data_IF_025695326227
#
_entry.id   IF_025695326227
#
_cell.length_a   1.000
_cell.length_b   1.000
_cell.length_c   1.000
_cell.angle_alpha   90.00
_cell.angle_beta   90.00
_cell.angle_gamma   90.00
#
_symmetry.space_group_name_H-M   'P 1'
#
loop_
_entity.id
_entity.type
_entity.pdbx_description
1 polymer ?
#
# COMPACT_ATOMS: atom_id res chain seq x y z
N UNK A 1 2.38 17.92 -5.84
CA UNK A 1 1.52 18.60 -6.38
C UNK A 1 0.03 18.09 -6.18
N UNK A 2 -0.46 18.65 -5.58
CA UNK A 2 -1.99 17.76 -5.01
C UNK A 2 -2.80 17.55 -6.12
N UNK A 3 -2.36 17.87 -7.35
CA UNK A 3 -3.73 18.02 -8.78
C UNK A 3 -4.30 16.58 -8.40
N UNK A 4 -3.57 15.36 -8.17
CA UNK A 4 -4.11 14.13 -8.77
C UNK A 4 -4.49 13.30 -7.25
N UNK A 5 -4.96 14.57 -6.42
CA UNK A 5 -5.35 13.73 -5.10
C UNK A 5 -6.81 13.65 -5.52
N UNK A 6 -7.24 12.57 -5.49
CA UNK A 6 -8.65 12.30 -5.15
C UNK A 6 -10.15 13.54 -4.24
N UNK A 7 -10.93 14.27 -4.93
CA UNK A 7 -11.81 15.18 -4.05
C UNK A 7 -12.35 14.68 -3.24
N UNK A 8 -12.43 13.37 -3.10
CA UNK A 8 -13.52 12.37 -2.55
C UNK A 8 -12.61 11.65 -1.47
N UNK A 9 -13.21 11.05 -0.30
CA UNK A 9 -12.80 9.90 0.76
C UNK A 9 -13.49 8.73 0.26
N UNK A 10 -12.72 7.57 0.16
CA UNK A 10 -12.84 6.49 -0.26
C UNK A 10 -14.47 6.18 0.71
N UNK A 11 -15.01 4.57 0.75
CA UNK A 11 -16.02 4.53 1.65
C UNK A 11 -15.55 3.36 2.65
N UNK A 12 -14.45 2.80 2.08
CA UNK A 12 -13.90 1.76 2.49
C UNK A 12 -12.47 2.08 2.48
N UNK A 13 -11.63 2.39 3.73
CA UNK A 13 -10.59 2.81 4.03
C UNK A 13 -9.56 1.97 5.21
N UNK A 14 -8.97 0.69 4.98
CA UNK A 14 -7.59 0.37 5.65
C UNK A 14 -6.59 1.08 6.43
N UNK A 15 -7.27 1.21 7.44
CA UNK A 15 -5.60 1.64 8.78
C UNK A 15 -4.99 0.34 9.36
N UNK A 16 -3.63 0.80 8.93
CA UNK A 16 -2.57 -0.01 9.11
C UNK A 16 -1.80 0.29 10.38
N UNK A 17 -1.36 -0.25 11.47
CA UNK A 17 -1.04 0.10 12.58
C UNK A 17 0.61 -0.40 12.15
N UNK A 18 1.26 0.95 12.28
CA UNK A 18 2.74 0.83 12.00
C UNK A 18 3.69 0.58 13.71
N UNK A 19 5.01 0.03 13.39
CA UNK A 19 5.54 -0.31 14.94
C UNK A 19 6.46 1.16 14.46
N UNK A 20 6.91 2.00 13.58
CA UNK A 20 7.79 2.54 13.18
C UNK A 20 7.06 4.12 11.98
N UNK A 21 6.34 4.68 13.08
CA UNK A 21 5.93 5.37 11.58
C UNK A 21 6.71 6.58 11.23
N UNK A 22 7.37 6.46 11.49
CA UNK A 22 8.87 7.58 10.78
C UNK A 22 9.06 6.34 9.23
N UNK A 23 9.21 5.56 9.45
CA UNK A 23 9.79 5.03 8.52
C UNK A 23 9.20 3.78 7.26
N UNK A 24 7.82 3.73 7.96
CA UNK A 24 6.75 3.66 7.06
C UNK A 24 5.89 4.67 6.70
N UNK A 25 5.98 5.89 6.91
CA UNK A 25 5.52 7.49 5.90
C UNK A 25 6.85 7.36 5.09
N UNK A 26 8.17 7.34 5.45
CA UNK A 26 8.99 7.49 4.17
C UNK A 26 9.21 6.63 2.90
N UNK A 27 8.46 4.99 3.68
CA UNK A 27 8.37 3.70 2.56
C UNK A 27 6.95 4.42 1.61
N UNK A 28 6.24 4.62 2.18
CA UNK A 28 4.67 5.15 1.44
C UNK A 28 4.53 6.01 0.13
N UNK A 29 5.86 6.92 0.77
CA UNK A 29 6.15 8.60 0.21
C UNK A 29 7.04 8.24 -0.62
N UNK A 30 8.24 8.24 0.09
CA UNK A 30 9.41 8.53 -0.77
C UNK A 30 9.86 7.42 -2.00
N UNK A 31 9.55 6.36 -1.20
CA UNK A 31 9.77 4.95 -1.88
C UNK A 31 9.15 4.81 -2.83
N UNK A 32 7.79 4.63 -2.47
CA UNK A 32 6.01 4.24 -3.00
C UNK A 32 5.92 5.37 -4.17
N UNK A 33 5.63 6.73 -3.60
CA UNK A 33 5.46 7.90 -4.13
C UNK A 33 3.56 8.14 -3.87
N UNK A 34 3.30 7.52 -2.65
CA UNK A 34 2.06 8.15 -2.20
C UNK A 34 2.01 9.43 -1.81
N UNK A 35 1.34 10.10 -1.72
CA UNK A 35 1.29 11.31 -0.86
C UNK A 35 0.29 11.36 0.25
N UNK A 36 0.67 12.04 1.08
CA UNK A 36 0.23 12.90 2.35
C UNK A 36 -1.50 13.70 2.29
N UNK A 37 -2.66 13.33 2.56
CA UNK A 37 -4.03 13.88 2.48
C UNK A 37 -4.02 14.77 4.19
N UNK A 38 -3.89 13.89 5.42
CA UNK A 38 -3.79 14.35 6.00
C UNK A 38 -2.84 14.40 7.25
N UNK A 39 -1.91 14.57 7.56
CA UNK A 39 -1.26 14.05 9.03
C UNK A 39 -1.58 14.80 10.41
N UNK A 40 -1.50 13.84 11.64
CA UNK A 40 -1.56 14.46 13.09
C UNK A 40 -1.00 13.65 13.64
N UNK A 41 -0.72 13.98 14.77
CA UNK A 41 0.32 13.45 15.93
C UNK A 41 -0.50 12.92 16.91
N UNK A 42 -0.18 12.28 18.11
CA UNK A 42 -0.52 11.76 19.38
C UNK A 42 -2.15 11.23 18.73
N UNK A 43 -1.57 10.05 18.56
CA UNK A 43 -0.62 9.38 18.43
C UNK A 43 -0.52 9.58 16.86
N UNK A 44 1.16 9.29 16.24
CA UNK A 44 1.07 10.04 14.93
C UNK A 44 0.14 9.28 14.06
N UNK A 45 0.08 9.52 12.58
CA UNK A 45 -1.32 9.23 11.64
C UNK A 45 -1.14 9.75 10.30
N UNK A 46 -1.16 9.14 9.31
CA UNK A 46 -0.92 10.01 7.94
C UNK A 46 -2.29 8.98 7.38
N UNK A 47 -2.95 10.25 6.44
CA UNK A 47 -4.06 9.45 5.49
C UNK A 47 -3.40 9.22 4.18
N UNK A 48 -2.83 8.61 3.65
CA UNK A 48 -1.95 8.65 2.07
C UNK A 48 -3.16 8.22 0.93
N UNK A 49 -2.64 8.91 -0.14
CA UNK A 49 -3.22 8.46 -0.86
C UNK A 49 -2.40 8.48 -2.29
N UNK A 50 -2.61 7.00 -3.29
CA UNK A 50 -2.28 6.89 -4.28
C UNK A 50 -2.73 6.56 -5.80
N UNK A 51 -3.36 7.56 -6.25
CA UNK A 51 -4.78 7.69 -7.40
C UNK A 51 -5.74 7.44 -6.39
N UNK A 52 -6.35 6.83 -6.57
CA UNK A 52 -7.68 6.33 -6.33
C UNK A 52 -7.73 5.57 -4.98
N UNK A 53 -6.45 5.23 -4.78
CA UNK A 53 -6.14 4.30 -3.60
C UNK A 53 -5.52 5.02 -2.23
N UNK A 54 -6.66 4.65 -1.60
CA UNK A 54 -6.39 5.31 0.08
C UNK A 54 -6.06 4.40 0.76
N UNK A 55 -5.11 4.58 1.80
CA UNK A 55 -4.72 4.02 3.44
C UNK A 55 -4.19 4.66 4.43
N UNK A 56 -4.53 4.23 5.39
CA UNK A 56 -4.07 5.21 6.97
C UNK A 56 -2.99 4.28 7.45
N UNK A 57 -2.36 4.84 7.67
CA UNK A 57 -1.37 4.60 8.96
C UNK A 57 -1.37 5.21 10.04
N UNK A 58 -0.71 4.66 10.88
CA UNK A 58 -1.28 4.83 12.52
C UNK A 58 -0.39 4.45 13.65
N UNK A 59 0.84 4.81 14.33
CA UNK A 59 1.75 4.37 15.25
C UNK A 59 0.98 3.61 16.42
N UNK A 60 1.48 2.11 16.80
CA UNK A 60 1.00 1.58 17.33
C UNK A 60 1.28 2.51 18.98
N UNK A 61 0.08 2.24 19.85
CA UNK A 61 0.10 2.38 20.74
C UNK A 61 -1.14 1.70 21.83
N UNK A 62 -0.71 1.71 23.21
CA UNK A 62 -1.64 0.62 23.97
C UNK A 62 -3.15 0.69 24.07
N UNK A 63 -3.98 1.90 24.03
CA UNK A 63 -5.28 2.08 23.29
C UNK A 63 -5.41 1.80 21.84
N UNK A 64 -4.78 1.57 21.20
CA UNK A 64 -5.40 1.41 19.72
C UNK A 64 -5.93 0.30 19.44
N UNK A 65 -6.36 0.21 18.25
CA UNK A 65 -8.01 -1.17 17.72
C UNK A 65 -7.00 -1.90 17.58
N UNK A 66 -6.04 -2.90 18.52
CA UNK A 66 -4.99 -3.78 18.22
C UNK A 66 -5.96 -5.29 18.49
N UNK A 67 -6.82 -6.12 17.94
CA UNK A 67 -7.58 -7.60 18.09
C UNK A 67 -6.58 -8.20 18.63
N UNK A 68 -5.53 -8.26 18.50
CA UNK A 68 -4.71 -9.12 18.83
C UNK A 68 -3.47 -8.73 19.22
N UNK A 69 -2.10 -9.24 20.08
CA UNK A 69 -0.80 -9.02 19.99
C UNK A 69 -0.21 -9.03 18.80
N UNK A 70 0.20 -7.82 18.28
CA UNK A 70 1.15 -7.53 16.84
C UNK A 70 2.31 -8.35 16.93
N UNK A 71 2.72 -9.43 15.68
CA UNK A 71 4.28 -9.95 15.66
C UNK A 71 4.27 -9.86 14.03
N UNK A 72 5.41 -9.40 13.47
CA UNK A 72 5.77 -9.54 12.08
C UNK A 72 5.87 -10.81 11.69
N UNK A 73 5.57 -11.33 10.27
CA UNK A 73 4.54 -9.77 9.44
C UNK A 73 3.48 -9.61 9.72
N UNK A 74 3.20 -7.98 9.98
CA UNK A 74 1.59 -7.67 10.15
C UNK A 74 0.38 -8.10 9.28
N UNK A 75 -0.78 -8.32 9.79
CA UNK A 75 -1.74 -8.45 8.70
C UNK A 75 -1.28 -9.50 7.68
N UNK A 76 -1.37 -10.27 8.45
CA UNK A 76 -1.37 -11.76 8.15
C UNK A 76 -2.30 -11.90 7.40
N UNK A 77 -2.32 -13.17 6.30
CA UNK A 77 -3.58 -13.31 6.25
C UNK A 77 -4.33 -12.34 5.26
N UNK A 78 -4.09 -11.19 4.83
CA UNK A 78 -4.62 -10.59 3.88
C UNK A 78 -3.22 -9.92 2.91
N UNK A 79 -3.96 -9.51 1.60
CA UNK A 79 -3.14 -8.38 0.79
C UNK A 79 -3.71 -7.17 0.13
N UNK A 80 -3.19 -6.11 -0.30
CA UNK A 80 -4.02 -4.67 -0.74
C UNK A 80 -3.52 -4.95 -1.86
N UNK A 81 -4.00 -4.91 -2.84
CA UNK A 81 -4.50 -4.47 -4.18
C UNK A 81 -4.41 -2.93 -4.51
N UNK A 82 -3.40 -2.94 -5.11
CA UNK A 82 -3.83 -1.02 -5.94
C UNK A 82 -3.39 -1.29 -7.04
N UNK A 83 -4.32 -0.48 -7.45
CA UNK A 83 -3.84 -0.58 -8.88
C UNK A 83 -3.65 1.13 -9.64
N UNK A 84 -2.78 0.41 -10.98
CA UNK A 84 -1.57 1.43 -11.13
C UNK A 84 -1.94 2.13 -12.85
N UNK A 85 -2.09 3.27 -13.04
CA UNK A 85 -1.33 3.34 -15.04
C UNK A 85 -0.40 2.86 -15.37
N UNK A 86 0.73 2.92 -14.47
CA UNK A 86 2.09 2.28 -15.40
C UNK A 86 2.94 1.51 -13.81
N UNK A 87 2.60 0.13 -13.93
CA UNK A 87 3.68 -0.55 -12.82
C UNK A 87 5.38 -0.28 -12.87
N UNK A 88 5.23 0.07 -14.21
CA UNK A 88 6.79 0.09 -14.45
C UNK A 88 7.28 1.50 -13.48
N UNK A 89 6.74 2.16 -13.41
CA UNK A 89 7.11 3.40 -12.34
C UNK A 89 7.44 3.29 -11.17
N UNK A 90 6.30 2.56 -10.45
CA UNK A 90 6.53 2.02 -9.11
C UNK A 90 7.78 0.89 -8.76
N UNK A 91 7.61 -0.32 -9.87
CA UNK A 91 8.66 -1.08 -9.83
C UNK A 91 10.06 -0.09 -9.46
N UNK A 92 10.42 0.51 -10.86
CA UNK A 92 11.78 1.15 -10.65
C UNK A 92 12.10 2.19 -9.42
N UNK A 93 11.26 2.41 -8.78
CA UNK A 93 10.82 3.26 -7.49
C UNK A 93 11.20 2.20 -6.39
N UNK A 94 10.68 1.22 -6.19
CA UNK A 94 11.07 0.23 -5.19
C UNK A 94 12.51 -0.73 -5.56
N UNK A 95 13.20 -1.02 -6.88
CA UNK A 95 14.32 -1.55 -7.27
C UNK A 95 15.22 -0.34 -6.81
N UNK A 96 15.18 0.73 -6.97
CA UNK A 96 16.28 1.73 -7.00
C UNK A 96 16.35 2.18 -5.53
N UNK A 97 15.54 1.67 -4.71
CA UNK A 97 16.42 1.69 -3.38
C UNK A 97 16.68 0.07 -2.75
N UNK A 98 16.50 -0.97 -3.66
CA UNK A 98 17.13 -2.16 -3.10
C UNK A 98 16.13 -2.88 -2.43
N UNK A 99 14.79 -2.62 -2.54
CA UNK A 99 13.68 -3.52 -1.67
C UNK A 99 13.37 -4.64 -2.11
N UNK A 100 13.40 -5.89 -1.40
CA UNK A 100 13.60 -7.16 -2.20
C UNK A 100 12.02 -7.25 -2.23
N UNK A 101 11.60 -8.36 -3.46
CA UNK A 101 10.13 -8.40 -3.86
C UNK A 101 9.38 -9.47 -3.40
N UNK A 102 8.51 -9.30 -2.86
CA UNK A 102 7.75 -11.14 -2.30
C UNK A 102 7.54 -12.34 -3.57
N UNK A 103 7.04 -11.28 -4.58
CA UNK A 103 7.04 -12.21 -5.83
C UNK A 103 7.17 -10.99 -6.97
N UNK A 104 7.79 -11.59 -8.16
CA UNK A 104 8.12 -10.79 -8.69
C UNK A 104 7.48 -10.42 -10.06
N UNK A 105 7.94 -8.89 -10.86
CA UNK A 105 6.69 -9.01 -11.88
C UNK A 105 6.30 -9.82 -12.96
N UNK A 106 4.81 -10.06 -12.74
CA UNK A 106 4.43 -10.99 -13.91
C UNK A 106 3.26 -10.73 -14.49
N UNK A 107 2.64 -11.26 -15.25
CA UNK A 107 1.49 -11.16 -16.21
C UNK A 107 0.25 -12.36 -15.39
N UNK A 108 -0.63 -12.23 -14.82
CA UNK A 108 -1.51 -13.29 -14.41
C UNK A 108 -2.88 -13.26 -15.27
N UNK A 109 -3.72 -13.97 -15.85
CA UNK A 109 -4.94 -14.15 -16.21
C UNK A 109 -5.96 -14.73 -14.89
N UNK A 110 -6.99 -14.09 -14.47
CA UNK A 110 -7.93 -14.01 -13.81
C UNK A 110 -9.47 -14.52 -14.79
N UNK A 111 -9.95 -15.22 -14.05
CA UNK A 111 -11.36 -15.50 -14.48
C UNK A 111 -12.02 -14.63 -13.64
N UNK A 112 -13.04 -13.81 -14.51
CA UNK A 112 -13.60 -12.59 -13.75
C UNK A 112 -15.32 -12.97 -13.80
N UNK A 113 -15.78 -14.37 -14.21
CA UNK A 113 -16.81 -14.82 -14.72
C UNK A 113 -17.68 -14.86 -15.67
N UNK A 114 -17.07 -15.42 -16.64
CA UNK A 114 -17.71 -16.26 -17.83
C UNK A 114 -16.40 -15.32 -18.90
N UNK A 115 -15.55 -14.33 -17.89
CA UNK A 115 -14.23 -13.78 -19.27
C UNK A 115 -13.25 -13.53 -18.35
N UNK A 116 -12.07 -13.57 -18.59
CA UNK A 116 -10.76 -13.42 -18.28
C UNK A 116 -10.48 -11.69 -18.12
N UNK A 117 -9.55 -11.64 -17.62
CA UNK A 117 -8.58 -10.16 -17.51
C UNK A 117 -7.42 -10.35 -16.94
N UNK A 118 -6.76 -9.69 -17.68
CA UNK A 118 -4.89 -9.97 -17.84
C UNK A 118 -4.51 -8.68 -16.81
N UNK A 119 -3.74 -9.20 -15.70
CA UNK A 119 -3.20 -8.03 -14.77
C UNK A 119 -1.35 -8.74 -14.95
N UNK A 120 -1.00 -7.11 -14.82
CA UNK A 120 0.56 -7.27 -14.73
C UNK A 120 0.58 -6.94 -13.16
N UNK A 121 1.58 -7.58 -12.42
CA UNK A 121 1.61 -7.42 -10.92
C UNK A 121 2.98 -7.72 -10.54
N UNK A 122 3.23 -7.38 -9.39
CA UNK A 122 4.10 -7.65 -8.21
C UNK A 122 4.10 -7.54 -7.05
N UNK A 123 4.42 -8.24 -5.99
CA UNK A 123 4.26 -8.04 -4.44
C UNK A 123 5.57 -7.76 -3.59
N UNK A 124 5.18 -6.78 -2.77
CA UNK A 124 6.31 -6.90 -1.39
C UNK A 124 5.71 -6.60 -0.27
N UNK A 125 6.49 -6.30 1.03
CA UNK A 125 6.39 -6.21 2.23
C UNK A 125 6.58 -5.12 2.60
N UNK A 126 5.62 -4.07 3.15
CA UNK A 126 6.16 -2.90 3.70
C UNK A 126 6.88 -3.26 4.56
N UNK A 127 7.55 -2.21 6.11
CA UNK A 127 8.07 -1.98 6.73
C UNK A 127 7.86 -3.18 7.65
N UNK A 128 6.32 -3.26 8.28
CA UNK A 128 6.01 -4.11 9.09
C UNK A 128 5.34 -5.21 8.34
N UNK A 129 5.65 -5.96 7.18
CA UNK A 129 5.10 -7.16 6.91
C UNK A 129 4.59 -7.03 6.18
N UNK A 130 3.64 -5.88 5.81
CA UNK A 130 2.09 -5.80 4.95
C UNK A 130 2.27 -6.07 3.58
N UNK A 131 1.62 -6.82 3.39
CA UNK A 131 1.83 -7.10 2.05
C UNK A 131 0.94 -6.55 0.87
N UNK A 132 1.61 -5.44 -0.03
CA UNK A 132 1.04 -4.89 -0.95
C UNK A 132 1.13 -5.90 -2.20
N UNK A 133 -0.16 -5.79 -3.01
CA UNK A 133 0.03 -6.37 -4.34
C UNK A 133 -0.20 -4.65 -5.55
N UNK A 134 0.94 -4.66 -6.16
CA UNK A 134 1.07 -3.55 -7.52
C UNK A 134 -0.02 -3.86 -8.43
N UNK A 135 -0.42 -3.96 -9.03
CA UNK A 135 -1.41 -4.27 -10.69
C UNK A 135 -1.58 -3.06 -11.04
N UNK A 136 -1.68 -3.76 -12.94
CA UNK A 136 -1.45 -2.68 -14.28
C UNK A 136 -2.76 -3.46 -14.76
N UNK A 137 -3.72 -3.07 -15.41
CA UNK A 137 -4.76 -4.12 -16.00
C UNK A 137 -4.19 -3.86 -17.52
N UNK A 138 -4.07 -5.09 -17.64
CA UNK A 138 -3.71 -5.21 -19.52
C UNK A 138 -4.92 -5.51 -20.19
N UNK A 139 -5.04 -4.94 -21.35
CA UNK A 139 -6.19 -5.20 -22.56
C UNK A 139 -5.84 -6.45 -23.26
#
# INVERSE_FOLDING_TARGET
>A
MSDNQPLYWNRMVPELTVTDFAASLHFYTAVLGFSVRIQRQQPDFAYLCYGEAQLMIEQFHPQGWNTAELHWPLGRGINFQIEVDDIQVVLARVQKQGIALYRPLRDTVYDTGGTTACQREFLLKDPDGYLLRFSQYLE
#
